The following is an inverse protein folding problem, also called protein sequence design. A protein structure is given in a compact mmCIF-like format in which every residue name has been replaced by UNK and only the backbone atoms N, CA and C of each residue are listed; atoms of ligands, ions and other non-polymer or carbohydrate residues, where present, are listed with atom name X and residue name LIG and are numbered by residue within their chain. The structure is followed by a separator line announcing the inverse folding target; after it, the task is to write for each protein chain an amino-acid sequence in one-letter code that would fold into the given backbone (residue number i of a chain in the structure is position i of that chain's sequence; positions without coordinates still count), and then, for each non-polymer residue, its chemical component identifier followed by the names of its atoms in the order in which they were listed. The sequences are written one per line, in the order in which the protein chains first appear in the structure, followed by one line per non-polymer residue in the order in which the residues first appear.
data_IF_657931384118
#
_entry.id   IF_657931384118
#
_cell.length_a   1.000
_cell.length_b   1.000
_cell.length_c   1.000
_cell.angle_alpha   90.00
_cell.angle_beta   90.00
_cell.angle_gamma   90.00
#
_symmetry.space_group_name_H-M   'P 1'
#
loop_
_entity.id
_entity.type
_entity.pdbx_description
1 polymer ?
#
# COMPACT_ATOMS: atom_id res chain seq x y z
N UNK A 1 -20.42 20.29 -1.70
CA UNK A 1 -20.94 19.59 -2.28
C UNK A 1 -20.25 18.32 -1.71
N UNK A 2 -20.83 17.23 -1.28
CA UNK A 2 -20.53 16.32 -0.69
C UNK A 2 -20.04 14.87 -1.64
N UNK A 3 -18.75 14.65 -1.85
CA UNK A 3 -18.55 14.08 -3.29
C UNK A 3 -18.61 12.80 -2.75
N UNK A 4 -19.73 11.96 -2.63
CA UNK A 4 -19.80 10.78 -2.24
C UNK A 4 -18.98 9.89 -2.92
N UNK A 5 -17.68 9.44 -1.90
CA UNK A 5 -16.76 8.63 -2.07
C UNK A 5 -17.30 7.73 -3.20
N UNK A 6 -16.84 7.24 -4.77
CA UNK A 6 -17.17 6.19 -5.17
C UNK A 6 -17.19 4.64 -4.62
N UNK A 7 -18.09 3.85 -4.64
CA UNK A 7 -17.96 2.94 -3.81
C UNK A 7 -17.84 1.67 -4.45
N UNK A 8 -16.66 0.81 -4.37
CA UNK A 8 -16.08 -0.16 -4.73
C UNK A 8 -16.75 -1.06 -5.31
N UNK A 9 -17.84 -1.12 -6.75
CA UNK A 9 -18.34 -1.72 -7.38
C UNK A 9 -18.13 -2.93 -8.14
N UNK A 10 -19.13 -4.48 -8.80
CA UNK A 10 -18.73 -4.97 -9.07
C UNK A 10 -17.81 -4.85 -10.50
N UNK A 11 -18.00 -4.11 -11.35
CA UNK A 11 -17.35 -3.36 -12.45
C UNK A 11 -15.82 -3.40 -11.48
N UNK A 12 -15.28 -2.26 -10.51
CA UNK A 12 -14.32 -2.51 -10.10
C UNK A 12 -13.28 -3.76 -10.14
N UNK A 13 -13.80 -3.92 -9.32
CA UNK A 13 -13.79 -5.68 -8.83
C UNK A 13 -13.35 -6.85 -9.98
N UNK A 14 -14.19 -6.49 -11.36
CA UNK A 14 -13.94 -6.99 -12.22
C UNK A 14 -12.50 -6.83 -12.95
N UNK A 15 -12.16 -5.63 -13.10
CA UNK A 15 -11.20 -5.14 -13.41
C UNK A 15 -9.98 -5.43 -12.21
N UNK A 16 -9.96 -5.51 -11.32
CA UNK A 16 -9.38 -5.94 -10.30
C UNK A 16 -8.34 -7.27 -10.46
N UNK A 17 -8.98 -7.89 -11.15
CA UNK A 17 -8.59 -9.15 -11.74
C UNK A 17 -7.70 -9.53 -12.59
N UNK A 18 -7.87 -8.07 -13.78
CA UNK A 18 -6.87 -8.38 -14.47
C UNK A 18 -5.61 -7.95 -14.01
N UNK A 19 -5.42 -7.27 -12.67
CA UNK A 19 -4.37 -6.38 -12.64
C UNK A 19 -3.33 -7.56 -12.48
N UNK A 20 -2.14 -7.17 -13.22
CA UNK A 20 -0.73 -8.04 -12.91
C UNK A 20 0.92 -7.32 -12.15
N UNK A 21 0.27 -5.64 -12.30
CA UNK A 21 1.59 -4.96 -11.25
C UNK A 21 0.65 -3.34 -10.61
N UNK A 22 0.87 -3.18 -9.97
CA UNK A 22 0.57 -2.00 -8.87
C UNK A 22 1.17 -1.33 -9.14
N UNK A 23 1.14 0.00 -9.16
CA UNK A 23 2.24 1.06 -9.05
C UNK A 23 2.13 2.39 -7.73
N UNK A 24 3.13 2.38 -7.06
CA UNK A 24 2.76 3.56 -5.84
C UNK A 24 3.57 4.79 -6.35
N UNK A 25 2.94 5.73 -5.89
CA UNK A 25 3.91 7.01 -5.28
C UNK A 25 4.26 7.07 -4.13
N UNK A 26 5.18 7.63 -3.91
CA UNK A 26 6.03 7.41 -2.63
C UNK A 26 5.20 8.69 -1.35
N UNK A 27 5.21 9.84 -1.82
CA UNK A 27 5.25 11.11 -0.86
C UNK A 27 3.51 11.02 -0.67
N UNK A 28 3.11 10.97 0.47
CA UNK A 28 1.61 11.09 1.19
C UNK A 28 0.98 10.19 0.43
N UNK A 29 1.47 9.01 -0.05
CA UNK A 29 0.62 7.72 -0.80
C UNK A 29 1.63 6.86 0.11
N UNK A 30 2.51 5.93 -0.18
CA UNK A 30 3.24 4.99 0.78
C UNK A 30 4.01 5.64 2.09
N UNK A 31 4.14 6.57 2.21
CA UNK A 31 4.98 7.26 3.44
C UNK A 31 4.65 9.00 3.34
N UNK A 32 3.83 8.81 4.48
CA UNK A 32 3.68 10.47 4.88
C UNK A 32 5.01 11.65 4.77
N UNK A 33 4.54 12.33 4.36
CA UNK A 33 6.15 13.54 4.09
C UNK A 33 6.70 13.96 5.17
N UNK A 34 5.68 14.45 5.99
CA UNK A 34 6.19 15.27 7.15
C UNK A 34 6.52 14.01 8.34
N UNK A 35 6.03 13.32 8.74
CA UNK A 35 6.54 12.59 9.60
C UNK A 35 7.64 11.34 9.16
N UNK A 36 7.61 10.70 8.27
CA UNK A 36 8.27 9.64 7.22
C UNK A 36 7.54 8.39 7.90
N UNK A 37 6.09 8.30 8.97
CA UNK A 37 5.37 7.12 8.74
C UNK A 37 4.95 6.40 7.53
N UNK A 38 5.44 5.19 7.43
CA UNK A 38 5.17 4.05 6.64
C UNK A 38 4.55 3.21 7.81
N UNK A 39 3.18 2.99 7.05
CA UNK A 39 1.45 2.13 7.74
C UNK A 39 2.31 0.51 7.79
N UNK A 40 2.32 -0.26 9.00
CA UNK A 40 2.65 -1.09 8.76
C UNK A 40 2.09 -2.82 7.95
N UNK A 41 0.90 -2.32 7.64
CA UNK A 41 -0.20 -2.36 6.48
C UNK A 41 0.08 -2.26 5.33
N UNK A 42 1.47 -1.56 5.00
CA UNK A 42 1.64 -1.33 3.65
C UNK A 42 3.06 -2.85 3.16
N UNK A 43 4.03 -2.94 4.38
CA UNK A 43 4.76 -4.20 4.22
C UNK A 43 3.59 -5.01 3.89
N UNK A 44 2.85 -5.44 4.73
CA UNK A 44 1.97 -7.02 4.86
C UNK A 44 1.28 -7.02 3.32
N UNK A 45 0.63 -5.53 2.51
CA UNK A 45 0.46 -5.48 1.18
C UNK A 45 1.17 -6.07 0.14
N UNK A 46 2.80 -5.59 0.03
CA UNK A 46 3.74 -5.81 -0.75
C UNK A 46 3.39 -7.39 -1.02
N UNK A 47 3.60 -8.12 0.18
CA UNK A 47 3.76 -9.51 1.02
C UNK A 47 2.41 -10.46 0.61
N UNK A 48 1.88 -9.90 0.66
CA UNK A 48 0.30 -10.65 -0.17
C UNK A 48 0.80 -10.30 -1.74
N UNK A 49 0.44 -9.28 -2.33
CA UNK A 49 0.84 -8.94 -3.51
C UNK A 49 1.86 -10.10 -4.39
N UNK A 50 2.98 -9.96 -4.51
CA UNK A 50 4.01 -10.80 -3.90
C UNK A 50 4.21 -12.55 -4.63
N UNK A 51 2.68 -12.79 -3.43
CA UNK A 51 2.59 -14.55 -3.25
C UNK A 51 1.58 -14.66 -4.08
N UNK A 52 0.51 -13.62 -4.70
CA UNK A 52 0.01 -13.65 -5.45
C UNK A 52 0.40 -13.63 -6.93
N UNK A 53 1.88 -13.24 -7.10
CA UNK A 53 2.38 -13.23 -8.26
C UNK A 53 1.96 -11.71 -9.14
N UNK A 54 1.41 -10.98 -8.10
CA UNK A 54 1.28 -9.64 -8.35
C UNK A 54 2.43 -9.05 -8.41
N UNK A 55 2.97 -8.09 -9.47
CA UNK A 55 4.13 -7.41 -9.31
C UNK A 55 3.36 -5.76 -8.82
N UNK A 56 4.76 -5.26 -8.01
CA UNK A 56 4.59 -3.72 -7.31
C UNK A 56 6.04 -2.81 -8.16
N UNK A 57 5.68 -1.84 -8.39
CA UNK A 57 6.39 -1.02 -8.97
C UNK A 57 6.15 0.41 -7.99
N UNK A 58 7.42 1.43 -7.91
CA UNK A 58 7.29 2.65 -7.28
C UNK A 58 7.38 3.75 -8.38
N UNK A 59 6.57 4.63 -8.82
CA UNK A 59 6.27 5.37 -9.32
C UNK A 59 6.53 6.94 -8.59
N UNK A 60 7.65 7.68 -8.95
CA UNK A 60 8.15 9.57 -8.09
C UNK A 60 9.00 10.21 -8.98
N UNK A 61 8.32 11.28 -8.43
CA UNK A 61 9.51 12.38 -9.43
C UNK A 61 10.66 12.30 -8.44
N UNK A 62 11.04 11.67 -7.44
CA UNK A 62 12.75 11.25 -6.16
C UNK A 62 13.44 11.02 -7.64
N UNK A 63 14.39 10.94 -7.40
CA UNK A 63 15.63 10.14 -8.25
C UNK A 63 15.74 9.33 -7.34
N UNK A 64 16.49 8.09 -7.71
CA UNK A 64 16.87 6.93 -6.83
C UNK A 64 17.73 6.82 -5.39
N UNK A 65 18.52 7.78 -5.68
CA UNK A 65 19.07 8.21 -4.60
C UNK A 65 18.34 8.91 -3.68
N UNK A 66 17.25 9.48 -3.37
CA UNK A 66 16.20 9.67 -2.62
C UNK A 66 14.91 9.07 -2.40
N UNK A 67 15.16 7.47 -3.05
CA UNK A 67 14.07 6.58 -2.08
C UNK A 67 15.11 6.31 -0.47
N UNK A 68 14.56 6.20 0.02
CA UNK A 68 14.32 6.25 1.53
C UNK A 68 14.86 4.34 1.52
N UNK A 69 15.18 3.91 2.70
CA UNK A 69 15.90 2.87 2.88
C UNK A 69 14.65 1.45 2.92
N UNK A 70 13.57 2.52 3.59
CA UNK A 70 12.30 1.63 3.80
C UNK A 70 11.41 1.25 3.08
N UNK A 71 11.62 1.86 1.93
CA UNK A 71 10.44 1.76 0.91
C UNK A 71 11.56 0.68 -0.01
N UNK A 72 12.58 1.15 -0.09
CA UNK A 72 13.39 -0.30 -0.84
C UNK A 72 13.34 -1.52 0.06
N UNK A 73 13.19 -1.33 1.17
CA UNK A 73 13.07 -2.63 2.24
C UNK A 73 11.84 -3.55 2.08
N UNK A 74 10.57 -2.57 1.25
CA UNK A 74 9.61 -3.40 0.37
C UNK A 74 9.52 -4.33 -0.34
N UNK A 75 11.21 -4.36 -1.29
CA UNK A 75 11.01 -4.70 -2.34
C UNK A 75 10.57 -4.93 -3.62
N UNK A 76 9.96 -3.62 -3.98
CA UNK A 76 9.59 -3.27 -4.93
C UNK A 76 10.27 -3.98 -6.22
N UNK A 77 9.38 -4.51 -7.18
CA UNK A 77 10.28 -5.10 -8.51
C UNK A 77 11.07 -3.86 -9.50
N UNK A 78 9.91 -2.66 -9.23
CA UNK A 78 10.63 -1.82 -10.11
C UNK A 78 10.47 -0.31 -9.74
N UNK A 79 11.42 0.73 -10.24
CA UNK A 79 11.72 1.63 -9.54
C UNK A 79 11.59 2.88 -10.83
N UNK A 80 10.66 3.33 -11.05
CA UNK A 80 9.76 4.49 -11.72
C UNK A 80 10.32 6.07 -11.51
N UNK A 81 11.77 6.30 -11.49
CA UNK A 81 12.09 7.59 -10.81
C UNK A 81 12.12 9.18 -11.97
N UNK A 82 12.62 10.25 -11.02
CA UNK A 82 12.85 11.27 -12.16
C UNK A 82 11.60 11.59 -12.86
N UNK A 83 9.93 11.53 -12.45
CA UNK A 83 9.16 11.31 -13.31
C UNK A 83 8.86 10.36 -14.54
N UNK A 84 9.93 9.38 -14.66
CA UNK A 84 9.78 8.41 -15.89
C UNK A 84 10.59 8.42 -16.90
N UNK A 85 12.18 9.36 -16.10
CA UNK A 85 13.08 9.47 -17.00
C UNK A 85 14.30 8.37 -16.88
N UNK A 86 13.89 7.85 -15.41
CA UNK A 86 15.09 6.97 -15.30
C UNK A 86 14.24 5.42 -14.66
N UNK A 87 14.61 4.45 -15.07
CA UNK A 87 14.03 3.44 -14.79
C UNK A 87 14.57 1.98 -14.27
N UNK A 88 14.70 1.65 -13.45
CA UNK A 88 15.48 0.38 -13.18
C UNK A 88 14.99 -0.86 -11.92
N UNK A 89 15.39 -2.04 -12.20
CA UNK A 89 14.70 -3.03 -11.35
C UNK A 89 15.57 -3.11 -9.84
N UNK A 90 15.01 -3.71 -9.29
CA UNK A 90 15.89 -4.27 -7.35
C UNK A 90 16.74 -4.57 -7.49
N UNK A 91 17.47 -5.24 -8.96
CA UNK A 91 18.71 -6.00 -9.02
C UNK A 91 19.75 -4.42 -9.68
N UNK A 92 18.78 -3.20 -10.00
CA UNK A 92 19.60 -2.35 -10.70
C UNK A 92 20.40 -2.34 -11.76
N UNK A 93 19.28 -3.45 -12.51
CA UNK A 93 19.49 -3.39 -13.91
C UNK A 93 18.65 -2.36 -14.29
N UNK A 94 19.23 -1.46 -15.65
CA UNK A 94 18.33 -0.14 -16.34
C UNK A 94 17.60 -0.97 -17.46
N UNK A 95 16.44 -0.33 -17.14
CA UNK A 95 15.07 -0.60 -18.17
C UNK A 95 15.39 0.51 -19.00
N UNK A 96 14.84 1.39 -18.44
CA UNK A 96 15.00 2.71 -19.17
C UNK A 96 15.50 3.40 -18.76
N UNK A 97 16.34 5.10 -19.41
CA UNK A 97 17.09 6.00 -19.37
C UNK A 97 16.69 6.88 -20.37
N UNK A 98 15.91 8.21 -20.42
CA UNK A 98 16.05 9.38 -21.31
C UNK A 98 16.22 11.14 -20.52
N UNK A 99 17.63 10.77 -20.83
CA UNK A 99 18.33 12.36 -20.08
C UNK A 99 18.33 13.32 -21.09
N UNK A 100 17.78 14.52 -20.86
CA UNK A 100 17.77 15.33 -21.50
C UNK A 100 18.48 16.19 -21.88
N UNK A 101 18.41 16.46 -23.30
CA UNK A 101 19.67 17.04 -24.05
C UNK A 101 20.57 18.10 -23.68
N UNK A 102 21.85 17.94 -23.75
CA UNK A 102 22.51 18.55 -23.56
C UNK A 102 22.69 20.20 -23.64
N UNK A 103 22.19 20.35 -25.17
CA UNK A 103 22.23 21.91 -25.17
C UNK A 103 20.93 22.18 -24.73
N UNK A 104 19.67 21.37 -24.23
CA UNK A 104 18.83 21.79 -23.81
C UNK A 104 18.81 22.31 -21.81
N UNK A 105 19.87 21.45 -21.37
CA UNK A 105 20.09 21.78 -20.27
C UNK A 105 20.82 22.92 -19.81
N UNK A 106 21.96 23.42 -20.67
CA UNK A 106 22.89 24.69 -20.90
C UNK A 106 21.74 25.94 -21.33
N UNK A 107 20.97 25.86 -22.22
CA UNK A 107 20.18 26.68 -21.96
C UNK A 107 19.24 26.57 -20.68
N UNK A 108 18.84 25.97 -20.17
CA UNK A 108 18.10 26.19 -19.10
C UNK A 108 19.13 26.60 -18.04
N UNK A 109 20.28 26.42 -17.32
CA UNK A 109 21.40 27.09 -17.15
C UNK A 109 21.60 28.19 -17.17
N UNK A 110 21.40 28.68 -18.50
CA UNK A 110 22.18 30.17 -18.71
C UNK A 110 20.84 31.27 -18.63
N UNK A 111 19.40 30.71 -18.82
CA UNK A 111 18.22 31.09 -18.53
C UNK A 111 17.99 31.60 -17.19
N UNK A 112 18.41 30.07 -16.46
CA UNK A 112 18.29 30.44 -14.94
C UNK A 112 19.34 31.07 -14.45
N UNK A 113 20.51 31.49 -14.78
CA UNK A 113 21.37 32.34 -14.02
C UNK A 113 20.93 33.90 -14.75
N UNK A 114 20.77 34.17 -16.19
CA UNK A 114 19.90 35.68 -16.32
C UNK A 114 19.29 36.05 -15.76
N UNK A 115 18.00 35.19 -15.63
CA UNK A 115 17.04 35.41 -14.40
C UNK A 115 16.98 35.77 -13.27
N UNK A 116 18.31 34.99 -12.65
CA UNK A 116 18.43 34.77 -11.24
C UNK A 116 17.57 34.45 -10.26
N UNK A 117 17.28 33.11 -11.13
CA UNK A 117 16.29 31.79 -10.72
C UNK A 117 17.64 30.60 -10.08
N UNK A 118 17.68 30.24 -8.91
CA UNK A 118 18.10 28.90 -8.07
C UNK A 118 18.00 27.41 -9.13
N UNK A 119 18.47 26.90 -8.99
CA UNK A 119 18.24 25.70 -9.82
C UNK A 119 18.92 24.59 -9.05
N UNK A 120 18.47 23.45 -9.15
CA UNK A 120 19.20 21.81 -9.14
C UNK A 120 19.35 21.35 -10.30
N UNK A 121 20.37 20.31 -10.22
CA UNK A 121 20.71 19.29 -11.50
C UNK A 121 20.80 18.07 -11.36
N UNK A 122 19.86 17.21 -11.73
CA UNK A 122 19.79 15.78 -11.02
C UNK A 122 20.08 14.71 -11.93
N UNK A 123 20.96 14.22 -11.76
CA UNK A 123 21.86 13.14 -12.63
C UNK A 123 20.92 11.67 -12.35
N UNK A 124 21.29 10.52 -12.56
CA UNK A 124 20.46 9.41 -12.25
C UNK A 124 20.82 8.79 -11.04
N UNK A 125 21.92 9.02 -10.18
CA UNK A 125 22.05 8.79 -8.97
C UNK A 125 22.67 9.61 -7.92
N UNK A 126 22.94 10.89 -8.32
CA UNK A 126 22.84 12.14 -7.78
C UNK A 126 22.27 13.37 -8.09
N UNK A 127 22.27 14.41 -7.23
CA UNK A 127 22.02 16.19 -7.70
C UNK A 127 22.40 16.60 -6.97
N UNK A 128 22.61 18.09 -7.85
CA UNK A 128 23.38 19.05 -7.22
C UNK A 128 23.12 20.43 -7.08
N UNK A 129 23.50 21.23 -6.44
CA UNK A 129 22.58 22.94 -6.71
C UNK A 129 23.10 23.93 -6.88
N UNK A 130 22.79 24.89 -7.68
CA UNK A 130 23.46 25.92 -8.30
C UNK A 130 23.49 26.86 -6.86
N UNK A 131 22.94 26.88 -5.79
CA UNK A 131 23.64 27.47 -4.54
C UNK A 131 22.52 26.95 -3.38
N UNK A 132 23.26 27.44 -2.15
CA UNK A 132 22.24 26.84 -0.78
C UNK A 132 21.69 28.24 0.01
N UNK A 133 20.62 28.53 -0.16
CA UNK A 133 19.79 29.47 0.29
C UNK A 133 18.85 29.13 1.62
N UNK A 134 18.33 29.52 2.52
CA UNK A 134 17.31 29.44 3.60
C UNK A 134 16.19 28.98 2.53
N UNK A 135 15.67 29.53 1.50
CA UNK A 135 14.56 29.19 0.47
C UNK A 135 14.88 27.48 -0.03
N UNK A 136 15.99 27.65 -0.30
CA UNK A 136 16.11 26.20 -1.03
C UNK A 136 16.03 24.96 0.10
N UNK A 137 16.85 25.32 1.01
CA UNK A 137 16.78 23.90 2.28
C UNK A 137 15.55 23.94 2.36
N UNK A 138 14.29 24.65 2.93
CA UNK A 138 13.39 24.57 3.15
C UNK A 138 12.69 23.85 2.14
N UNK A 139 12.74 23.87 0.97
CA UNK A 139 12.30 23.27 0.01
C UNK A 139 12.94 21.62 -0.28
N UNK A 140 14.41 21.58 0.05
CA UNK A 140 14.72 20.53 -0.64
C UNK A 140 14.98 19.52 0.53
N UNK A 141 15.89 19.26 1.57
CA UNK A 141 16.60 19.07 2.22
C UNK A 141 15.50 18.00 3.36
N UNK A 142 13.78 18.21 3.38
CA UNK A 142 13.49 17.02 4.33
C UNK A 142 13.23 15.79 2.96
N UNK A 143 13.48 16.05 1.86
CA UNK A 143 13.72 14.91 0.67
C UNK A 143 15.26 14.44 0.39
N UNK A 144 16.12 15.36 0.46
CA UNK A 144 17.38 15.25 0.00
C UNK A 144 18.66 15.92 1.14
N UNK A 145 18.46 15.42 2.24
CA UNK A 145 19.58 16.45 3.42
C UNK A 145 20.98 16.32 2.30
N UNK A 146 21.27 17.87 2.95
CA UNK A 146 22.98 17.94 2.08
C UNK A 146 24.06 17.81 0.79
N UNK A 147 23.07 18.13 -0.19
CA UNK A 147 23.03 17.98 -1.37
C UNK A 147 24.11 18.83 -1.60
N UNK A 148 25.29 18.80 -2.24
CA UNK A 148 26.07 19.58 -2.75
C UNK A 148 26.02 20.65 -3.76
N UNK A 149 26.77 22.03 -3.57
CA UNK A 149 26.54 22.98 -4.59
C UNK A 149 27.44 22.62 -5.56
N UNK A 150 26.77 22.60 -6.68
CA UNK A 150 27.77 22.11 -8.03
C UNK A 150 26.82 22.69 -9.13
N UNK A 151 27.17 24.42 -9.97
CA UNK A 151 25.97 24.38 -10.79
C UNK A 151 26.39 23.87 -12.39
N UNK A 152 27.74 23.61 -12.28
CA UNK A 152 27.88 23.09 -13.28
C UNK A 152 28.43 21.37 -13.42
N UNK A 153 27.32 20.42 -12.95
CA UNK A 153 27.11 18.91 -12.99
C UNK A 153 27.04 18.67 -14.36
N UNK A 154 25.74 19.11 -15.30
CA UNK A 154 25.63 19.00 -16.36
C UNK A 154 26.76 19.01 -17.52
N UNK A 155 27.73 19.26 -17.19
CA UNK A 155 28.96 19.11 -17.87
C UNK A 155 29.77 18.07 -17.48
N UNK A 156 28.94 17.27 -16.81
CA UNK A 156 30.27 16.33 -16.11
C UNK A 156 29.14 15.07 -16.46
N UNK A 157 27.94 14.82 -16.32
CA UNK A 157 27.19 13.72 -15.99
C UNK A 157 25.98 14.38 -17.10
N UNK A 158 25.22 13.44 -17.21
CA UNK A 158 23.76 13.19 -18.18
C UNK A 158 22.71 13.96 -17.02
N UNK A 159 21.94 14.85 -16.99
CA UNK A 159 20.78 15.32 -16.26
C UNK A 159 19.59 14.93 -17.23
N UNK A 160 18.59 14.39 -16.00
CA UNK A 160 17.39 13.79 -16.41
C UNK A 160 16.27 14.62 -15.74
N UNK A 161 16.36 15.67 -14.68
CA UNK A 161 15.64 16.37 -14.40
C UNK A 161 16.19 17.66 -13.90
N UNK A 162 15.59 18.82 -13.79
CA UNK A 162 16.08 19.53 -12.76
C UNK A 162 15.10 20.16 -11.86
N UNK A 163 15.90 21.23 -11.15
CA UNK A 163 14.60 22.34 -9.98
C UNK A 163 14.73 23.56 -10.42
N UNK A 164 13.81 24.24 -10.09
CA UNK A 164 13.89 25.72 -10.01
C UNK A 164 13.33 25.80 -8.62
N UNK A 165 13.79 27.11 -8.00
CA UNK A 165 13.46 27.67 -6.46
C UNK A 165 13.96 28.96 -6.62
N UNK A 166 12.04 29.72 -6.56
CA UNK A 166 11.69 30.46 -6.70
C UNK A 166 10.83 31.10 -5.49
N UNK A 167 10.96 31.86 -4.94
CA UNK A 167 9.94 32.41 -4.21
C UNK A 167 8.36 33.00 -4.67
N UNK A 168 8.13 33.34 -5.83
CA UNK A 168 7.33 33.32 -6.50
C UNK A 168 6.54 32.13 -7.69
N UNK A 169 6.94 30.91 -7.14
CA UNK A 169 7.38 29.60 -7.99
C UNK A 169 6.11 29.36 -8.66
N UNK A 170 5.01 29.89 -8.54
CA UNK A 170 3.31 29.39 -9.17
C UNK A 170 3.30 30.45 -10.37
N UNK A 171 4.14 31.93 -10.38
CA UNK A 171 3.89 33.11 -11.15
C UNK A 171 5.57 32.79 -12.19
N UNK A 172 6.19 31.50 -11.51
CA UNK A 172 7.39 31.05 -12.81
C UNK A 172 7.02 30.91 -14.06
N UNK A 173 7.75 31.11 -15.10
CA UNK A 173 7.59 30.49 -16.53
C UNK A 173 8.61 30.65 -16.89
N UNK A 174 8.98 29.19 -17.98
CA UNK A 174 10.16 29.07 -18.56
C UNK A 174 10.38 30.24 -19.80
N UNK A 175 11.23 30.25 -20.36
CA UNK A 175 11.49 31.21 -21.94
C UNK A 175 10.54 29.97 -23.15
N UNK A 176 10.39 30.86 -23.94
CA UNK A 176 9.39 30.27 -25.18
C UNK A 176 9.95 28.80 -25.55
N UNK A 177 11.52 29.42 -25.52
CA UNK A 177 12.52 28.47 -26.39
C UNK A 177 12.24 27.52 -25.44
N UNK A 178 12.89 27.19 -24.21
CA UNK A 178 12.35 26.00 -23.17
C UNK A 178 11.08 25.50 -23.08
N UNK A 179 9.68 26.35 -23.23
CA UNK A 179 8.40 25.77 -23.01
C UNK A 179 8.60 24.81 -24.28
N UNK A 180 8.98 24.88 -25.04
CA UNK A 180 9.02 23.99 -26.48
C UNK A 180 9.57 22.55 -26.05
N UNK A 181 10.53 22.25 -25.04
CA UNK A 181 10.74 21.30 -24.61
C UNK A 181 10.74 20.91 -23.41
N UNK A 182 10.61 21.45 -22.72
CA UNK A 182 10.11 21.28 -20.72
C UNK A 182 8.95 22.22 -20.29
N UNK A 183 8.88 21.26 -19.52
CA UNK A 183 7.79 22.09 -18.33
C UNK A 183 7.60 22.03 -16.85
N UNK A 184 7.11 22.99 -16.23
CA UNK A 184 7.03 22.65 -15.15
C UNK A 184 6.23 22.13 -14.15
N UNK A 185 6.73 21.84 -13.10
CA UNK A 185 5.68 20.67 -12.15
C UNK A 185 6.14 20.68 -11.14
N UNK A 186 5.16 21.81 -10.12
CA UNK A 186 4.96 22.29 -8.91
C UNK A 186 5.26 20.95 -8.23
N UNK A 187 6.21 21.09 -6.78
CA UNK A 187 5.68 20.08 -5.73
C UNK A 187 6.40 21.12 -4.52
N UNK A 188 6.61 22.00 -4.28
CA UNK A 188 6.47 22.78 -3.22
C UNK A 188 6.15 23.98 -3.70
N UNK A 189 5.96 25.07 -2.37
CA UNK A 189 5.42 26.60 -2.71
C UNK A 189 6.75 27.31 -3.39
N UNK A 190 7.74 26.86 -3.17
CA UNK A 190 9.08 27.46 -3.69
C UNK A 190 9.79 26.77 -4.84
N UNK A 191 9.09 25.53 -5.21
CA UNK A 191 10.24 24.45 -6.05
C UNK A 191 9.28 24.02 -7.30
N UNK A 192 9.70 23.55 -8.36
CA UNK A 192 9.13 23.16 -9.87
C UNK A 192 10.16 21.59 -9.84
N UNK A 193 9.74 20.84 -10.40
CA UNK A 193 10.31 19.62 -11.22
C UNK A 193 10.49 20.27 -12.59
N UNK A 194 11.56 20.69 -13.57
CA UNK A 194 11.72 20.90 -14.70
C UNK A 194 12.22 19.63 -15.66
N UNK A 195 11.27 19.34 -16.34
CA UNK A 195 11.03 18.12 -16.77
C UNK A 195 11.20 17.64 -18.62
N UNK A 196 11.06 16.90 -18.95
CA UNK A 196 10.82 16.96 -20.81
C UNK A 196 9.47 16.90 -20.46
N UNK A 197 9.15 17.82 -21.93
CA UNK A 197 7.07 17.73 -22.14
C UNK A 197 6.81 16.93 -22.35
N UNK A 198 7.51 15.82 -22.81
CA UNK A 198 6.60 14.78 -23.06
C UNK A 198 6.95 13.60 -22.10
N UNK A 199 7.46 13.44 -20.25
CA UNK A 199 7.61 13.18 -19.61
C UNK A 199 7.09 12.62 -18.81
N UNK A 200 6.40 12.27 -18.04
CA UNK A 200 5.77 11.85 -16.20
C UNK A 200 6.01 10.47 -16.37
N UNK A 201 5.44 10.36 -14.93
CA UNK A 201 4.95 8.94 -14.29
C UNK A 201 4.65 8.23 -15.20
N UNK A 202 3.34 8.33 -15.86
CA UNK A 202 2.54 7.52 -16.76
C UNK A 202 3.40 7.29 -17.68
N UNK A 203 4.42 7.96 -19.19
CA UNK A 203 5.17 7.66 -19.92
C UNK A 203 6.30 6.61 -19.46
N UNK A 204 7.40 6.55 -17.73
CA UNK A 204 7.91 5.48 -17.68
C UNK A 204 7.23 4.57 -17.00
N UNK A 205 5.98 4.56 -16.59
CA UNK A 205 5.39 3.20 -16.03
C UNK A 205 4.91 2.04 -17.61
N UNK A 206 4.75 3.53 -18.57
CA UNK A 206 4.21 2.74 -19.90
C UNK A 206 5.45 1.91 -20.88
N UNK A 207 6.83 2.31 -20.09
CA UNK A 207 8.16 1.49 -20.57
C UNK A 207 7.88 0.51 -19.58
N UNK A 208 7.87 0.39 -18.41
CA UNK A 208 8.00 -0.88 -17.51
C UNK A 208 6.80 -1.75 -18.01
N UNK A 209 5.59 -1.10 -18.64
CA UNK A 209 4.38 -2.33 -18.64
C UNK A 209 4.40 -2.99 -20.45
N UNK A 210 5.35 -1.98 -21.02
CA UNK A 210 5.72 -2.77 -22.06
C UNK A 210 6.91 -3.95 -22.35
N UNK A 211 8.43 -3.62 -21.56
CA UNK A 211 9.11 -3.99 -20.95
C UNK A 211 7.88 -5.62 -20.53
N UNK A 212 7.16 -5.70 -20.05
CA UNK A 212 6.46 -6.73 -19.16
C UNK A 212 5.40 -7.68 -20.42
N UNK A 213 5.47 -7.12 -21.41
CA UNK A 213 4.62 -7.46 -22.32
C UNK A 213 2.83 -7.67 -21.70
N UNK A 214 2.84 -6.36 -21.02
CA UNK A 214 1.50 -6.50 -20.61
C UNK A 214 0.28 -5.13 -21.35
N UNK A 215 -0.56 -4.81 -20.40
CA UNK A 215 -1.29 -3.87 -21.15
C UNK A 215 -1.87 -2.47 -20.31
N UNK A 216 -2.49 -1.16 -20.17
CA UNK A 216 -2.92 -0.52 -19.42
C UNK A 216 -3.96 -1.46 -18.67
N UNK A 217 -4.84 -1.99 -18.84
CA UNK A 217 -5.76 -2.88 -18.15
C UNK A 217 -5.03 -3.61 -17.14
N UNK A 218 -3.85 -4.27 -17.39
CA UNK A 218 -3.47 -4.31 -15.91
C UNK A 218 -2.37 -4.04 -15.21
N UNK A 219 -2.71 -2.58 -15.19
CA UNK A 219 -2.04 -1.90 -14.76
C UNK A 219 -2.67 -1.28 -13.26
N UNK A 220 -2.78 -0.98 -12.37
CA UNK A 220 -3.07 -0.61 -10.74
C UNK A 220 -2.08 0.28 -10.15
N UNK A 221 -3.04 1.77 -10.33
CA UNK A 221 -2.31 3.07 -9.50
C UNK A 221 -2.34 3.68 -8.22
N UNK A 222 -1.34 4.25 -7.39
CA UNK A 222 -2.07 4.82 -6.04
C UNK A 222 -1.43 6.01 -6.07
N UNK A 223 -1.97 7.08 -5.33
CA UNK A 223 -1.05 8.68 -5.77
C UNK A 223 -1.82 9.05 -5.15
N UNK A 224 -1.26 10.95 -4.90
CA UNK A 224 -1.89 11.72 -3.88
C UNK A 224 -1.63 13.03 -4.93
N UNK A 225 -0.83 13.36 -5.91
CA UNK A 225 -0.25 14.56 -6.46
C UNK A 225 -0.88 14.73 -7.40
N UNK A 226 -0.38 15.89 -8.10
CA UNK A 226 -1.20 16.31 -9.62
C UNK A 226 -0.26 15.92 -10.75
N UNK A 227 1.36 15.11 -10.07
CA UNK A 227 1.90 14.62 -11.11
C UNK A 227 1.45 12.92 -11.45
N UNK A 228 0.62 12.44 -10.65
CA UNK A 228 -0.18 11.19 -10.40
C UNK A 228 -1.31 11.84 -11.57
N UNK A 229 -1.63 12.70 -12.33
CA UNK A 229 -2.92 12.81 -12.96
C UNK A 229 -2.94 11.87 -14.29
N UNK A 230 -1.66 12.50 -15.21
CA UNK A 230 -1.27 11.43 -16.12
C UNK A 230 -1.28 9.71 -15.83
N UNK A 231 -1.06 9.15 -14.92
CA UNK A 231 -0.72 7.94 -14.33
C UNK A 231 -1.59 7.51 -14.28
N UNK A 232 -2.97 8.52 -13.78
CA UNK A 232 -4.42 7.84 -13.21
C UNK A 232 -5.12 7.67 -14.81
N UNK A 233 -4.95 8.85 -15.76
CA UNK A 233 -5.42 8.41 -17.19
C UNK A 233 -4.80 7.42 -18.05
N UNK A 234 -3.76 6.96 -17.72
CA UNK A 234 -3.33 5.42 -18.03
C UNK A 234 -3.44 4.72 -17.26
N UNK A 235 -3.91 3.99 -16.40
CA UNK A 235 -4.12 2.65 -16.15
C UNK A 235 -5.42 2.50 -15.96
N UNK A 236 -5.22 1.26 -15.63
CA UNK A 236 -6.61 0.29 -16.06
C UNK A 236 -7.62 0.43 -15.01
N UNK A 237 -7.01 1.19 -13.28
CA UNK A 237 -7.64 1.21 -12.09
C UNK A 237 -7.02 1.98 -11.51
N UNK A 238 -7.09 3.46 -11.12
CA UNK A 238 -6.54 4.51 -10.39
C UNK A 238 -7.33 4.51 -9.12
N UNK A 239 -6.44 5.04 -8.13
CA UNK A 239 -6.78 5.02 -6.53
C UNK A 239 -6.36 5.93 -5.81
N UNK A 240 -6.80 6.96 -5.97
CA UNK A 240 -6.46 8.47 -4.53
C UNK A 240 -6.48 8.55 -3.53
N UNK A 241 -5.46 8.31 -2.73
CA UNK A 241 -5.38 8.54 -1.66
C UNK A 241 -6.75 9.61 -0.79
N UNK A 242 -6.91 9.62 0.27
CA UNK A 242 -7.86 10.12 0.86
C UNK A 242 -7.78 11.61 0.87
N UNK A 243 -6.17 12.46 1.43
CA UNK A 243 -6.17 13.29 0.90
C UNK A 243 -5.13 14.24 -0.03
N UNK A 244 -5.45 13.55 -1.19
CA UNK A 244 -4.89 13.81 -2.26
C UNK A 244 -5.52 14.88 -3.04
N UNK A 245 -4.76 15.76 -4.02
CA UNK A 245 -5.27 16.69 -4.94
C UNK A 245 -7.12 16.81 -5.13
N UNK A 246 -7.60 17.84 -5.27
CA UNK A 246 -9.02 17.58 -6.24
C UNK A 246 -8.99 16.99 -7.00
N UNK A 247 -8.25 17.59 -8.21
CA UNK A 247 -8.38 17.18 -9.45
C UNK A 247 -7.65 15.99 -9.54
N UNK A 248 -7.17 15.13 -8.84
CA UNK A 248 -6.84 13.78 -8.72
C UNK A 248 -7.73 12.60 -8.49
N UNK A 249 -8.59 13.36 -7.57
CA UNK A 249 -9.85 12.87 -6.80
C UNK A 249 -11.16 12.61 -7.71
N UNK A 250 -11.42 13.78 -8.62
CA UNK A 250 -12.03 13.96 -9.75
C UNK A 250 -11.96 12.76 -10.85
N UNK A 251 -10.87 12.63 -10.98
CA UNK A 251 -10.22 11.68 -11.93
C UNK A 251 -10.56 10.10 -11.39
N UNK A 252 -10.04 9.77 -10.49
CA UNK A 252 -9.64 8.25 -9.90
C UNK A 252 -11.30 7.79 -9.88
N UNK A 253 -10.98 6.32 -10.15
CA UNK A 253 -11.56 5.19 -10.17
C UNK A 253 -12.19 5.24 -8.82
N UNK A 254 -11.54 4.86 -8.11
CA UNK A 254 -12.06 4.81 -6.72
C UNK A 254 -10.71 5.63 -5.14
N UNK A 255 -11.81 6.87 -4.47
CA UNK A 255 -10.56 7.29 -3.64
C UNK A 255 -10.95 6.01 -1.93
N UNK A 256 -9.58 6.02 -1.64
CA UNK A 256 -9.94 4.86 -0.20
C UNK A 256 -9.45 6.40 0.62
N UNK A 257 -9.25 5.61 2.05
CA UNK A 257 -8.66 6.60 3.03
C UNK A 257 -7.57 6.92 3.15
N UNK A 258 -7.04 7.97 4.13
CA UNK A 258 -5.49 8.27 4.33
C UNK A 258 -4.93 7.37 4.80
N UNK A 259 -3.38 7.96 4.41
CA UNK A 259 -2.18 7.17 4.69
C UNK A 259 -2.52 6.50 6.04
N UNK A 260 -2.75 6.99 6.65
CA UNK A 260 -2.51 6.83 8.26
C UNK A 260 -4.07 5.88 8.78
N UNK A 261 -4.71 5.81 7.62
CA UNK A 261 -6.29 4.84 8.04
C UNK A 261 -5.83 3.75 7.19
N UNK A 262 -4.59 3.19 6.95
CA UNK A 262 -4.55 2.26 5.71
C UNK A 262 -4.99 2.01 4.63
N UNK A 263 -4.83 3.52 4.25
CA UNK A 263 -5.81 3.62 2.79
C UNK A 263 -5.57 2.32 1.53
N UNK A 264 -4.29 2.14 1.69
CA UNK A 264 -3.62 1.00 0.01
C UNK A 264 -4.52 -0.24 0.83
N UNK A 265 -4.21 -1.25 2.37
CA UNK A 265 -4.98 -1.78 2.78
C UNK A 265 -6.09 -2.25 2.10
N UNK A 266 -6.69 -0.90 2.77
CA UNK A 266 -8.61 -0.92 2.80
C UNK A 266 -9.13 -1.01 1.10
N UNK A 267 -7.68 -0.22 0.00
CA UNK A 267 -9.03 -0.12 -1.03
C UNK A 267 -8.35 -1.38 -1.60
N UNK A 268 -7.06 -2.38 -1.20
CA UNK A 268 -6.70 -3.48 -2.04
C UNK A 268 -7.88 -4.16 -1.24
N UNK A 269 -8.30 -4.53 0.08
CA UNK A 269 -9.25 -5.32 0.60
C UNK A 269 -10.60 -5.10 -0.35
N UNK A 270 -10.90 -4.22 -0.11
CA UNK A 270 -12.74 -3.97 -1.14
C UNK A 270 -12.36 -4.35 -2.50
N UNK A 271 -11.07 -4.39 -3.18
CA UNK A 271 -10.63 -5.02 -4.56
C UNK A 271 -10.59 -6.56 -4.59
N UNK A 272 -10.71 -7.46 -3.24
CA UNK A 272 -10.34 -8.43 -3.25
C UNK A 272 -8.72 -9.19 -3.76
N UNK A 273 -8.08 -7.92 -3.66
CA UNK A 273 -6.86 -8.04 -4.00
C UNK A 273 -5.33 -8.65 -2.97
N UNK A 274 -6.52 -8.11 -1.66
CA UNK A 274 -5.68 -8.86 -0.16
C UNK A 274 -7.01 -8.81 0.48
N UNK A 275 -5.93 -9.71 1.71
CA UNK A 275 -6.73 -9.94 2.81
C UNK A 275 -6.45 -9.92 4.02
N UNK A 276 -7.50 -9.06 5.08
CA UNK A 276 -6.74 -8.76 6.19
C UNK A 276 -6.45 -10.44 6.94
N UNK A 277 -5.22 -10.28 7.24
CA UNK A 277 -4.70 -11.50 8.37
C UNK A 277 -6.22 -11.74 9.69
N UNK A 278 -6.67 -13.24 9.79
CA UNK A 278 -7.71 -13.12 10.64
C UNK A 278 -6.51 -13.35 11.61
N UNK A 279 -5.90 -12.73 12.23
CA UNK A 279 -5.02 -13.20 13.52
C UNK A 279 -6.36 -13.64 14.44
N UNK A 280 -6.59 -14.83 14.37
CA UNK A 280 -7.84 -15.52 15.08
C UNK A 280 -6.96 -16.37 16.58
N UNK A 281 -7.53 -15.84 17.45
CA UNK A 281 -7.07 -15.86 19.34
C UNK A 281 -6.65 -17.54 19.36
N UNK A 282 -7.98 -18.03 18.20
CA UNK A 282 -8.18 -20.01 18.24
C UNK A 282 -6.95 -20.23 17.38
N UNK A 283 -5.61 -20.04 16.71
CA UNK A 283 -4.69 -20.34 16.10
C UNK A 283 -3.44 -20.35 16.30
N UNK A 284 -3.27 -19.26 17.14
CA UNK A 284 -1.93 -19.64 18.10
C UNK A 284 -2.07 -20.01 19.33
N UNK A 285 -2.41 -21.59 19.24
CA UNK A 285 -2.31 -22.75 20.20
C UNK A 285 -1.53 -22.45 21.15
N UNK A 286 -0.61 -21.89 20.76
CA UNK A 286 1.24 -21.93 21.33
C UNK A 286 1.07 -20.97 22.46
N UNK A 287 0.52 -19.86 22.38
CA UNK A 287 0.85 -18.55 23.25
C UNK A 287 -0.39 -18.56 24.31
N UNK A 288 -1.73 -19.41 23.93
CA UNK A 288 -3.11 -19.27 24.80
C UNK A 288 -3.08 -19.52 25.93
N UNK A 289 -2.70 -18.44 26.67
CA UNK A 289 -3.13 -19.02 27.84
C UNK A 289 -4.34 -19.23 28.69
N UNK A 290 -4.46 -20.48 29.27
CA UNK A 290 -6.47 -21.15 29.78
C UNK A 290 -6.38 -22.10 30.01
N UNK A 291 -7.74 -22.34 30.46
CA UNK A 291 -8.35 -24.22 30.47
C UNK A 291 -7.71 -24.50 29.68
N UNK A 292 -7.90 -25.97 29.45
CA UNK A 292 -7.72 -27.34 28.62
C UNK A 292 -8.79 -28.24 28.91
N UNK A 293 -9.86 -28.01 28.39
CA UNK A 293 -10.33 -29.71 28.43
C UNK A 293 -9.67 -30.65 27.57
N UNK A 294 -10.11 -31.69 28.01
CA UNK A 294 -9.61 -33.40 27.08
C UNK A 294 -10.97 -34.32 27.37
N UNK A 295 -11.74 -34.68 26.01
CA UNK A 295 -12.42 -35.13 25.93
C UNK A 295 -11.45 -36.46 25.56
N UNK A 296 -11.81 -37.84 26.15
CA UNK A 296 -11.30 -39.19 26.05
C UNK A 296 -11.95 -40.19 25.44
N UNK A 297 -12.23 -40.25 24.29
CA UNK A 297 -13.07 -41.42 23.65
C UNK A 297 -12.43 -42.53 23.21
N UNK A 298 -13.16 -43.83 22.93
CA UNK A 298 -12.98 -45.05 22.47
C UNK A 298 -11.57 -44.91 21.24
N UNK A 299 -11.65 -43.73 20.66
CA UNK A 299 -10.82 -43.44 19.01
C UNK A 299 -9.57 -42.53 19.68
N UNK A 300 -9.61 -42.13 20.64
CA UNK A 300 -8.26 -41.17 21.28
C UNK A 300 -8.71 -40.09 22.31
N UNK A 301 -7.69 -39.42 22.71
CA UNK A 301 -7.74 -38.24 23.33
C UNK A 301 -8.44 -36.84 22.17
N UNK A 302 -8.89 -36.01 23.16
CA UNK A 302 -8.72 -34.68 21.90
C UNK A 302 -8.72 -33.51 23.14
N UNK A 303 -7.70 -32.47 22.88
CA UNK A 303 -7.03 -31.58 23.88
C UNK A 303 -7.96 -30.35 22.99
N UNK A 304 -8.63 -29.64 23.77
CA UNK A 304 -9.19 -28.55 23.33
C UNK A 304 -8.78 -27.19 24.60
N UNK A 305 -8.57 -26.21 23.71
CA UNK A 305 -8.52 -25.07 24.42
C UNK A 305 -10.00 -24.50 24.57
N UNK A 306 -9.94 -23.58 26.19
CA UNK A 306 -11.56 -22.77 26.07
C UNK A 306 -10.86 -21.34 26.33
N UNK A 307 -11.74 -20.66 25.86
CA UNK A 307 -11.72 -19.41 26.21
C UNK A 307 -13.11 -18.15 26.66
N UNK A 308 -12.51 -18.33 28.42
CA UNK A 308 -13.23 -18.05 28.70
C UNK A 308 -13.46 -16.61 29.64
N UNK A 309 -12.50 -15.55 28.42
CA UNK A 309 -12.74 -13.94 27.91
C UNK A 309 -13.53 -14.03 27.27
N UNK A 310 -13.68 -14.75 26.28
CA UNK A 310 -14.41 -14.63 24.95
C UNK A 310 -15.79 -15.08 25.11
N UNK A 311 -15.99 -16.23 25.96
CA UNK A 311 -17.40 -16.64 26.45
C UNK A 311 -17.56 -17.16 27.60
N UNK A 312 -17.53 -16.68 28.12
CA UNK A 312 -17.58 -16.47 30.16
C UNK A 312 -18.66 -17.74 30.39
N UNK A 313 -19.93 -17.61 30.25
CA UNK A 313 -21.04 -18.28 30.77
C UNK A 313 -21.03 -19.94 29.88
N UNK A 314 -20.71 -19.66 28.30
CA UNK A 314 -20.79 -20.75 27.76
C UNK A 314 -19.34 -21.52 28.38
N UNK A 315 -18.22 -21.40 28.84
CA UNK A 315 -17.21 -22.07 29.11
C UNK A 315 -17.60 -22.41 30.62
N UNK A 316 -18.01 -21.36 31.51
CA UNK A 316 -18.87 -21.43 32.83
C UNK A 316 -19.80 -23.01 32.67
N UNK A 317 -20.49 -22.95 31.87
CA UNK A 317 -21.52 -23.86 31.53
C UNK A 317 -20.96 -25.50 31.12
N UNK A 318 -19.63 -25.56 29.98
CA UNK A 318 -19.12 -26.93 29.64
C UNK A 318 -18.25 -27.28 30.75
N UNK A 319 -17.48 -25.83 31.52
CA UNK A 319 -16.76 -26.86 32.95
C UNK A 319 -17.37 -27.46 34.14
N UNK A 320 -18.71 -26.77 34.27
CA UNK A 320 -19.19 -27.16 35.12
C UNK A 320 -20.32 -28.66 35.10
N UNK A 321 -20.75 -28.82 33.61
CA UNK A 321 -20.93 -29.68 33.47
C UNK A 321 -19.98 -31.03 33.44
N UNK A 322 -18.43 -30.61 32.65
CA UNK A 322 -17.64 -31.55 32.90
C UNK A 322 -17.19 -32.14 34.35
N UNK A 323 -17.17 -31.37 35.16
CA UNK A 323 -16.62 -31.53 36.60
C UNK A 323 -17.94 -32.15 37.29
N UNK A 324 -19.16 -32.29 36.59
CA UNK A 324 -20.29 -32.95 37.10
C UNK A 324 -20.16 -34.54 36.80
N UNK A 325 -19.89 -34.88 35.86
CA UNK A 325 -19.48 -35.88 35.06
C UNK A 325 -20.48 -36.16 34.03
N UNK A 326 -20.98 -34.88 33.37
CA UNK A 326 -22.49 -34.84 32.77
C UNK A 326 -22.43 -35.55 31.40
N UNK A 327 -21.14 -35.28 31.12
CA UNK A 327 -20.51 -36.05 29.75
C UNK A 327 -19.84 -37.11 29.59
N UNK A 328 -19.85 -37.93 30.67
CA UNK A 328 -19.63 -38.99 30.74
C UNK A 328 -20.20 -40.67 30.24
N UNK A 329 -19.74 -41.00 29.31
CA UNK A 329 -20.85 -42.16 28.62
C UNK A 329 -21.76 -41.49 27.46
N UNK A 330 -21.67 -40.18 27.18
CA UNK A 330 -22.09 -39.47 26.29
C UNK A 330 -21.57 -39.81 24.53
N UNK A 331 -22.59 -40.04 23.76
CA UNK A 331 -22.55 -40.78 22.15
C UNK A 331 -22.29 -39.28 21.40
N UNK A 332 -21.67 -39.22 19.99
CA UNK A 332 -21.78 -38.43 19.18
C UNK A 332 -22.93 -38.79 18.24
N UNK A 333 -23.82 -38.29 18.96
CA UNK A 333 -25.48 -38.80 18.30
C UNK A 333 -25.21 -38.65 16.99
N UNK A 334 -24.83 -37.41 15.99
CA UNK A 334 -24.95 -36.51 15.08
C UNK A 334 -23.20 -36.77 14.34
N UNK A 335 -22.74 -37.05 13.11
CA UNK A 335 -21.93 -37.26 12.08
C UNK A 335 -22.15 -36.55 10.76
N UNK A 336 -21.32 -35.62 10.43
CA UNK A 336 -21.99 -35.61 9.12
C UNK A 336 -20.13 -34.86 8.48
N UNK A 337 -19.80 -35.62 7.63
CA UNK A 337 -18.82 -35.96 6.91
C UNK A 337 -18.30 -34.68 6.16
N UNK A 338 -16.93 -34.04 6.47
CA UNK A 338 -16.00 -32.97 6.46
C UNK A 338 -16.94 -31.71 6.73
N UNK A 339 -17.77 -31.72 8.04
CA UNK A 339 -18.38 -30.66 8.20
C UNK A 339 -18.43 -30.70 9.80
N UNK A 340 -18.73 -31.40 10.63
CA UNK A 340 -19.38 -31.12 12.26
C UNK A 340 -19.54 -32.83 12.72
N UNK A 341 -18.80 -33.06 14.06
CA UNK A 341 -19.71 -33.94 14.64
C UNK A 341 -20.24 -33.16 15.81
N UNK A 342 -21.59 -33.92 16.23
CA UNK A 342 -22.40 -33.42 17.61
C UNK A 342 -22.59 -34.67 18.27
N UNK A 343 -22.49 -33.71 19.86
CA UNK A 343 -22.34 -34.25 21.35
C UNK A 343 -23.01 -33.43 22.34
N UNK A 344 -23.24 -34.14 23.41
CA UNK A 344 -23.46 -33.64 24.38
C UNK A 344 -24.50 -33.61 25.01
N UNK A 345 -25.86 -34.53 24.03
CA UNK A 345 -27.21 -34.95 24.71
C UNK A 345 -26.77 -36.32 25.29
N UNK A 346 -27.08 -36.73 26.72
CA UNK A 346 -27.27 -37.61 27.29
C UNK A 346 -28.53 -38.84 26.67
N UNK A 347 -29.75 -38.48 26.42
CA UNK A 347 -30.39 -39.19 25.51
C UNK A 347 -29.65 -39.77 24.12
N UNK A 348 -28.96 -38.85 23.40
CA UNK A 348 -27.93 -39.36 22.22
C UNK A 348 -29.06 -39.06 21.06
N UNK A 349 -30.44 -38.55 21.25
CA UNK A 349 -31.48 -38.08 20.02
C UNK A 349 -31.20 -36.89 19.37
N UNK A 350 -30.38 -35.88 19.76
CA UNK A 350 -30.35 -34.35 19.93
C UNK A 350 -31.63 -33.61 20.16
N UNK A 351 -32.30 -34.23 20.82
CA UNK A 351 -33.32 -33.88 21.63
C UNK A 351 -33.27 -33.00 22.59
N UNK A 352 -32.37 -33.77 23.55
CA UNK A 352 -32.10 -33.64 25.31
C UNK A 352 -30.96 -32.60 25.21
N UNK A 353 -30.84 -32.12 26.26
CA UNK A 353 -29.36 -31.21 27.14
C UNK A 353 -29.85 -30.47 28.07
N UNK A 354 -29.41 -30.08 28.69
CA UNK A 354 -29.64 -29.16 29.88
C UNK A 354 -27.93 -27.97 30.27
N UNK A 355 -28.44 -26.74 30.66
CA UNK A 355 -27.51 -26.12 31.38
C UNK A 355 -26.98 -25.69 32.66
N UNK A 356 -26.29 -25.35 33.30
CA UNK A 356 -26.31 -24.81 34.50
C UNK A 356 -27.03 -23.68 35.17
N UNK A 357 -27.37 -22.90 33.75
CA UNK A 357 -28.52 -21.81 34.11
C UNK A 357 -29.74 -21.82 33.58
N UNK A 358 -30.48 -23.36 33.65
CA UNK A 358 -31.97 -23.83 33.24
C UNK A 358 -31.59 -24.39 31.82
N UNK A 359 -32.99 -24.36 30.99
CA UNK A 359 -33.68 -25.06 30.40
C UNK A 359 -32.61 -24.40 28.71
N UNK A 360 -31.94 -23.08 29.16
CA UNK A 360 -30.97 -22.36 27.99
C UNK A 360 -30.11 -21.35 28.83
N UNK A 361 -29.46 -20.67 27.85
CA UNK A 361 -28.94 -19.28 28.27
C UNK A 361 -28.67 -18.98 26.96
N UNK A 362 -28.14 -17.16 26.50
CA UNK A 362 -27.85 -16.32 25.63
C UNK A 362 -26.68 -16.98 24.98
N UNK A 363 -26.66 -16.73 23.83
CA UNK A 363 -25.63 -16.87 22.74
C UNK A 363 -24.54 -16.05 23.01
N UNK A 364 -23.35 -16.49 23.25
CA UNK A 364 -22.30 -15.50 23.64
C UNK A 364 -21.17 -15.20 21.89
N UNK A 365 -21.90 -13.97 21.29
CA UNK A 365 -21.09 -14.14 20.13
C UNK A 365 -19.49 -13.74 20.45
N UNK A 366 -18.73 -13.41 19.91
CA UNK A 366 -17.31 -13.17 19.61
C UNK A 366 -16.77 -12.62 18.40
N UNK A 367 -16.46 -11.10 17.98
CA UNK A 367 -15.52 -11.04 17.04
C UNK A 367 -14.20 -11.45 16.90
N UNK A 368 -13.68 -12.25 18.11
CA UNK A 368 -12.40 -13.04 17.63
C UNK A 368 -12.23 -14.43 17.35
N UNK A 369 -13.42 -15.15 17.53
CA UNK A 369 -13.53 -16.61 17.46
C UNK A 369 -14.80 -17.09 16.40
N UNK A 370 -14.36 -17.88 15.69
CA UNK A 370 -14.87 -18.06 14.41
C UNK A 370 -14.94 -19.73 14.63
N UNK A 371 -15.86 -20.08 14.08
CA UNK A 371 -16.62 -21.48 13.69
C UNK A 371 -15.22 -21.70 12.43
N UNK A 372 -14.06 -22.21 12.85
CA UNK A 372 -12.83 -23.08 12.18
C UNK A 372 -12.79 -24.56 12.26
N UNK A 373 -12.22 -24.99 11.41
CA UNK A 373 -12.09 -26.53 11.73
C UNK A 373 -10.85 -26.90 12.76
N UNK A 374 -11.70 -28.08 13.79
CA UNK A 374 -11.28 -28.10 15.32
C UNK A 374 -11.98 -27.20 16.19
N UNK A 375 -12.90 -26.31 15.77
CA UNK A 375 -13.83 -24.83 16.63
C UNK A 375 -14.92 -26.44 17.77
N UNK A 376 -14.84 -25.93 18.96
CA UNK A 376 -15.96 -26.57 19.71
C UNK A 376 -16.41 -25.12 19.85
N UNK A 377 -17.91 -25.53 19.34
CA UNK A 377 -19.22 -24.57 19.51
C UNK A 377 -20.15 -24.87 20.40
N UNK A 378 -20.96 -24.30 21.35
CA UNK A 378 -21.94 -24.95 22.16
C UNK A 378 -23.29 -23.99 21.57
#
# INVERSE_FOLDING_TARGET
MIIRGRQVDAKLRYKAKKVKIVFFDIDDTLRAKETGLIPESVKEVFHQLKEKGIRTGIATGRGIFGVVPEIMDLKPDFLVTLNGAYIEDTKGTVIYQSPINEAIVSSFVDWAKESEINYGLVASHQATLSNRTPLISDAIDIIYPNLPVDPDLHLKEPIFQMWTFDEDNDGLELSPSLQEELRLVPWHPHSSDVVRFDRSKASGVSQVVHYLDLKPENVLVFGDGLNDLELFDYAGISIAMGKSAPELREKADYITKNLEENGIFYALEELNMVEKELTLPQLELATIEGPIAVIKTNYGEMKIKLFPDQAPKTVANFVALAKSGYYDGIIFHRIIKDFMIQGGDPTGTGMGGESIYGDSFEDEFSKELYNIRGALSM
#
